data_IF_289834719405
#
_entry.id   IF_289834719405
#
_cell.length_a   1.000
_cell.length_b   1.000
_cell.length_c   1.000
_cell.angle_alpha   90.00
_cell.angle_beta   90.00
_cell.angle_gamma   90.00
#
_symmetry.space_group_name_H-M   'P 1'
#
loop_
_entity.id
_entity.type
_entity.pdbx_description
1 polymer ?
#
# COMPACT_ATOMS: atom_id res chain seq x y z
N UNK A 1 9.50 23.28 -14.45
CA UNK A 1 9.44 22.16 -13.77
C UNK A 1 9.43 20.97 -14.05
N UNK A 2 10.14 19.89 -13.61
CA UNK A 2 10.36 18.74 -14.65
C UNK A 2 9.27 17.62 -13.78
N UNK A 3 8.72 18.18 -12.81
CA UNK A 3 7.98 16.96 -11.83
C UNK A 3 8.76 16.26 -10.17
N UNK A 4 10.38 16.52 -10.62
CA UNK A 4 11.53 16.15 -9.54
C UNK A 4 11.26 17.20 -8.13
N UNK A 5 10.67 16.44 -7.08
CA UNK A 5 10.32 16.83 -6.03
C UNK A 5 9.13 17.58 -5.71
N UNK A 6 8.00 16.88 -6.80
CA UNK A 6 6.73 17.41 -6.28
C UNK A 6 5.87 16.53 -5.74
N UNK A 7 5.27 16.75 -5.26
CA UNK A 7 4.77 15.62 -4.50
C UNK A 7 3.01 14.82 -5.06
N UNK A 8 3.72 13.77 -5.19
CA UNK A 8 2.38 12.81 -6.18
C UNK A 8 1.92 11.34 -5.70
N UNK A 9 1.04 10.87 -6.06
CA UNK A 9 0.67 9.73 -5.41
C UNK A 9 0.63 8.92 -7.12
N UNK A 10 0.41 7.22 -5.90
CA UNK A 10 -0.10 6.24 -7.17
C UNK A 10 -1.41 6.00 -6.28
N UNK A 11 -2.80 5.59 -6.44
CA UNK A 11 -3.57 4.65 -6.22
C UNK A 11 -3.95 3.49 -6.91
N UNK A 12 -4.03 2.58 -6.16
CA UNK A 12 -3.70 1.06 -6.48
C UNK A 12 -5.28 0.11 -5.96
N UNK A 13 -5.82 -0.20 -7.02
CA UNK A 13 -6.99 -1.49 -6.74
C UNK A 13 -6.12 -2.64 -5.79
N UNK A 14 -6.24 -2.88 -5.11
CA UNK A 14 -5.74 -4.13 -4.60
C UNK A 14 -6.93 -5.18 -4.64
N UNK A 15 -8.02 -5.02 -4.82
CA UNK A 15 -9.01 -5.92 -5.04
C UNK A 15 -10.39 -5.42 -5.31
N UNK A 16 -11.05 -5.79 -5.72
CA UNK A 16 -12.47 -5.09 -6.46
C UNK A 16 -13.06 -4.52 -5.37
N UNK A 17 -14.26 -4.33 -5.69
CA UNK A 17 -15.42 -3.82 -4.55
C UNK A 17 -16.57 -4.46 -4.43
N UNK A 18 -16.57 -5.66 -4.88
CA UNK A 18 -17.83 -6.52 -4.06
C UNK A 18 -17.53 -8.02 -3.91
N UNK A 19 -16.26 -8.28 -3.64
CA UNK A 19 -15.58 -9.75 -2.77
C UNK A 19 -15.05 -9.19 -1.89
N UNK A 20 -14.89 -10.39 -0.89
CA UNK A 20 -14.44 -10.20 0.57
C UNK A 20 -12.88 -10.51 0.22
N UNK A 21 -12.31 -10.22 0.65
CA UNK A 21 -10.51 -10.13 0.69
C UNK A 21 -10.29 -11.09 0.49
N UNK A 22 -9.29 -11.78 0.26
CA UNK A 22 -8.46 -13.01 0.85
C UNK A 22 -7.16 -12.87 1.04
N UNK A 23 -6.31 -13.55 1.79
CA UNK A 23 -5.08 -13.13 2.02
C UNK A 23 -4.05 -13.68 0.50
N UNK A 24 -3.24 -13.37 0.35
CA UNK A 24 -2.17 -13.43 -0.53
C UNK A 24 -0.92 -13.09 -0.72
N UNK A 25 -0.05 -13.27 -1.48
CA UNK A 25 1.21 -12.27 -1.51
C UNK A 25 0.95 -12.23 -2.61
N UNK A 26 1.61 -10.83 -3.62
CA UNK A 26 1.62 -10.54 -4.56
C UNK A 26 -0.24 -10.52 -5.86
N UNK A 27 -0.73 -9.99 -4.91
CA UNK A 27 -2.45 -9.91 -5.13
C UNK A 27 -1.86 -8.52 -6.04
N UNK A 28 -1.09 -7.84 -6.60
CA UNK A 28 -1.06 -6.96 -7.07
C UNK A 28 0.40 -6.60 -7.54
N UNK A 29 0.62 -6.67 -8.66
CA UNK A 29 2.31 -6.50 -9.42
C UNK A 29 2.53 -5.16 -10.66
N UNK A 30 3.11 -4.08 -10.45
CA UNK A 30 3.26 -3.42 -11.66
C UNK A 30 5.11 -3.13 -10.86
N UNK A 31 5.37 -2.10 -12.03
CA UNK A 31 6.56 -1.96 -11.96
C UNK A 31 6.50 -0.22 -11.94
N UNK A 32 7.78 0.07 -10.92
CA UNK A 32 8.13 1.61 -11.16
C UNK A 32 8.58 2.56 -12.33
N UNK A 33 7.58 3.33 -12.52
CA UNK A 33 7.77 3.95 -14.06
C UNK A 33 9.06 4.88 -14.17
N UNK A 34 9.30 5.52 -12.73
CA UNK A 34 10.76 5.94 -12.60
C UNK A 34 11.12 6.34 -11.27
N UNK A 35 12.40 6.30 -10.99
CA UNK A 35 12.79 6.37 -9.94
C UNK A 35 12.22 7.37 -9.08
N UNK A 36 12.04 7.01 -7.51
CA UNK A 36 11.37 7.74 -6.74
C UNK A 36 11.66 7.99 -5.51
N UNK A 37 11.40 8.81 -4.09
CA UNK A 37 11.27 8.75 -2.91
C UNK A 37 10.22 8.53 -2.47
N UNK A 38 9.70 7.80 -1.74
CA UNK A 38 8.75 7.39 -0.79
C UNK A 38 8.59 8.28 0.32
N UNK A 39 7.02 9.26 0.30
CA UNK A 39 6.92 10.02 1.87
C UNK A 39 6.03 9.40 2.69
N UNK A 40 5.21 8.48 1.86
CA UNK A 40 4.26 7.83 3.00
C UNK A 40 3.08 7.11 2.54
N UNK A 41 2.65 5.98 3.07
CA UNK A 41 1.95 5.31 2.56
C UNK A 41 0.54 4.81 2.94
N UNK A 42 -0.82 4.58 2.39
CA UNK A 42 -2.18 4.86 2.81
C UNK A 42 -3.01 3.65 2.59
N UNK A 43 -3.75 2.95 3.08
CA UNK A 43 -4.76 1.97 2.66
C UNK A 43 -6.23 2.45 2.75
N UNK A 44 -6.97 1.72 2.25
CA UNK A 44 -8.08 2.38 2.62
C UNK A 44 -9.08 1.02 1.71
N UNK A 45 -10.12 1.00 2.40
CA UNK A 45 -11.49 0.39 1.92
C UNK A 45 -13.11 0.34 1.71
N UNK A 46 -13.85 -0.47 1.26
CA UNK A 46 -14.68 0.17 0.89
C UNK A 46 -15.96 -0.06 2.00
N UNK A 47 -16.08 -1.21 2.50
CA UNK A 47 -16.36 -2.30 3.33
C UNK A 47 -15.79 -2.43 4.51
N UNK A 48 -15.86 -2.26 5.55
CA UNK A 48 -15.23 -2.38 6.54
C UNK A 48 -14.97 -3.97 6.93
N UNK A 49 -13.90 -4.17 7.82
CA UNK A 49 -13.92 -5.67 8.58
C UNK A 49 -14.72 -5.62 9.63
N UNK A 50 -15.26 -6.44 9.90
CA UNK A 50 -16.57 -6.72 11.21
C UNK A 50 -15.69 -7.16 12.41
N UNK A 51 -14.45 -7.80 12.15
CA UNK A 51 -13.31 -8.56 12.94
C UNK A 51 -11.69 -8.70 12.44
N UNK A 52 -10.88 -8.62 13.00
CA UNK A 52 -9.70 -8.78 12.75
C UNK A 52 -9.14 -7.47 11.92
N UNK A 53 -8.05 -7.78 12.05
CA UNK A 53 -7.36 -6.35 11.55
C UNK A 53 -6.26 -6.43 10.33
N UNK A 54 -6.99 -6.28 8.77
CA UNK A 54 -6.73 -5.94 7.60
C UNK A 54 -5.15 -5.17 7.31
N UNK A 55 -4.07 -6.15 6.96
CA UNK A 55 -2.50 -5.77 7.04
C UNK A 55 -2.27 -6.27 5.78
N UNK A 56 -1.88 -5.20 5.02
CA UNK A 56 -0.67 -4.92 3.63
C UNK A 56 0.31 -4.61 4.38
N UNK A 57 1.13 -5.72 3.21
CA UNK A 57 2.63 -5.46 2.90
C UNK A 57 3.10 -4.67 1.22
N UNK A 58 3.56 -4.08 1.24
CA UNK A 58 4.44 -3.35 -0.18
C UNK A 58 5.84 -4.11 -0.23
N UNK A 59 6.14 -4.55 -1.13
CA UNK A 59 7.69 -5.33 -1.63
C UNK A 59 8.17 -4.17 -2.60
N UNK A 60 9.35 -3.91 -2.52
CA UNK A 60 9.99 -3.50 -3.67
C UNK A 60 11.15 -4.82 -4.16
N UNK A 61 10.95 -5.66 -5.46
CA UNK A 61 11.88 -6.97 -5.67
C UNK A 61 12.18 -7.48 -4.43
N UNK A 62 10.67 -8.35 -4.32
CA UNK A 62 10.97 -9.53 -3.07
C UNK A 62 11.07 -8.90 -1.66
N UNK A 63 11.49 -8.04 -1.74
CA UNK A 63 12.00 -7.26 -0.17
C UNK A 63 10.86 -6.40 0.30
N UNK A 64 10.16 -6.54 1.33
CA UNK A 64 9.66 -5.39 2.29
C UNK A 64 10.01 -4.19 2.13
N UNK A 65 9.29 -2.85 1.90
CA UNK A 65 9.75 -1.64 2.20
C UNK A 65 8.92 -1.03 3.21
N UNK A 66 8.41 -1.52 4.18
CA UNK A 66 8.04 -1.61 5.37
C UNK A 66 8.24 -2.28 6.88
N UNK A 67 8.61 -1.15 7.40
CA UNK A 67 9.67 -2.24 9.41
C UNK A 67 8.04 -2.36 9.86
N UNK A 68 6.95 -1.50 9.52
CA UNK A 68 6.36 -1.88 10.38
C UNK A 68 4.59 -1.62 8.90
N UNK A 69 3.82 -2.87 9.14
CA UNK A 69 2.76 -2.44 7.82
C UNK A 69 1.77 -1.80 8.25
N UNK A 70 1.23 -1.72 6.93
CA UNK A 70 -0.33 -1.18 7.06
C UNK A 70 -1.36 -1.51 7.30
N UNK A 71 -1.74 -1.25 8.56
CA UNK A 71 -2.91 -1.95 9.10
C UNK A 71 -4.54 -1.08 8.79
N UNK A 72 -5.96 -1.85 8.61
CA UNK A 72 -6.76 -0.93 8.92
C UNK A 72 -7.53 -1.41 9.98
N UNK A 73 -7.75 -1.05 11.09
CA UNK A 73 -8.65 -1.38 12.26
C UNK A 73 -9.84 -1.85 11.42
N UNK A 74 -10.18 -2.85 12.84
CA UNK A 74 -11.95 -3.40 12.25
C UNK A 74 -12.72 -2.08 12.64
N UNK A 75 -13.76 -2.26 11.70
CA UNK A 75 -14.80 -1.39 11.71
C UNK A 75 -14.54 -0.08 11.24
N UNK A 76 -12.97 0.28 10.46
CA UNK A 76 -12.44 1.66 9.86
C UNK A 76 -12.15 1.25 8.46
N UNK A 77 -12.42 2.29 7.89
CA UNK A 77 -11.94 2.18 6.24
C UNK A 77 -10.92 3.05 6.00
N UNK A 78 -10.18 3.24 6.49
CA UNK A 78 -8.36 3.81 6.46
C UNK A 78 -7.54 3.72 7.64
N UNK A 79 -6.74 3.53 6.97
CA UNK A 79 -4.92 3.70 7.52
C UNK A 79 -4.80 4.52 8.75
N UNK A 80 -5.10 5.79 8.06
CA UNK A 80 -5.17 6.93 8.77
C UNK A 80 -5.18 6.94 10.61
N UNK A 81 -6.62 6.39 10.39
CA UNK A 81 -7.10 6.13 12.30
C UNK A 81 -6.70 4.93 12.70
N UNK A 82 -5.59 4.28 12.08
CA UNK A 82 -5.15 2.75 12.48
C UNK A 82 -4.49 3.15 14.34
N UNK A 83 -4.42 2.26 15.00
CA UNK A 83 -3.89 2.22 16.26
C UNK A 83 -2.28 2.15 16.25
N UNK A 84 -2.05 1.65 14.79
CA UNK A 84 -0.15 1.01 14.75
C UNK A 84 -0.17 1.93 13.17
N UNK A 85 0.21 3.30 13.13
CA UNK A 85 0.80 3.57 11.74
C UNK A 85 1.78 2.80 11.16
N UNK A 86 1.98 2.93 9.64
CA UNK A 86 3.02 1.87 9.18
C UNK A 86 4.37 2.66 9.19
N UNK A 87 5.36 2.24 9.02
CA UNK A 87 6.70 2.77 8.89
C UNK A 87 7.49 2.36 7.82
N UNK A 88 8.18 3.25 7.30
CA UNK A 88 8.60 2.95 5.42
C UNK A 88 10.05 2.95 6.30
N UNK A 89 11.13 1.93 5.75
CA UNK A 89 12.13 1.49 6.32
C UNK A 89 12.89 1.92 4.87
N UNK A 90 12.10 1.61 3.91
CA UNK A 90 13.77 1.38 3.07
C UNK A 90 12.10 2.56 1.73
N UNK A 91 12.90 4.13 1.41
CA UNK A 91 11.95 5.42 0.90
C UNK A 91 12.73 5.27 -0.65
N UNK A 92 13.38 4.36 -1.29
CA UNK A 92 14.19 4.59 -2.34
C UNK A 92 13.15 3.35 -3.29
N UNK A 93 12.56 3.42 -4.19
CA UNK A 93 12.24 2.80 -5.19
C UNK A 93 13.15 3.01 -6.81
N UNK A 94 13.68 2.20 -7.33
CA UNK A 94 14.21 2.39 -8.48
C UNK A 94 13.31 2.20 -9.73
N UNK A 95 13.55 2.76 -10.53
CA UNK A 95 13.00 2.96 -12.38
C UNK A 95 13.31 0.93 -12.32
N UNK A 96 12.15 0.90 -12.71
CA UNK A 96 11.58 -0.10 -13.18
C UNK A 96 11.68 -1.51 -12.05
N UNK A 97 11.90 -1.16 -10.76
CA UNK A 97 11.83 -2.02 -10.27
C UNK A 97 10.20 -3.03 -9.74
N UNK A 98 10.72 -3.80 -9.60
CA UNK A 98 9.04 -4.63 -9.46
C UNK A 98 8.28 -4.46 -7.81
N UNK A 99 7.29 -4.01 -7.59
CA UNK A 99 6.54 -3.86 -6.66
C UNK A 99 5.01 -4.78 -6.58
N UNK A 100 5.43 -5.51 -5.43
CA UNK A 100 4.20 -6.00 -5.53
C UNK A 100 3.23 -5.87 -3.85
N UNK A 101 2.23 -5.89 -3.65
CA UNK A 101 1.18 -5.92 -2.55
C UNK A 101 0.57 -7.29 -2.18
N UNK A 102 0.94 -6.93 -0.86
CA UNK A 102 0.41 -8.50 -0.37
C UNK A 102 -0.56 -8.55 0.34
N UNK A 103 -1.68 -8.87 0.66
CA UNK A 103 -2.95 -9.28 2.18
C UNK A 103 -2.05 -10.09 2.95
N UNK A 104 -2.03 -9.77 4.05
CA UNK A 104 -1.39 -10.61 4.96
C UNK A 104 -2.39 -10.74 6.22
N UNK A 105 -3.71 -10.19 5.90
CA UNK A 105 -4.45 -10.48 7.35
C UNK A 105 -5.31 -9.75 6.25
N UNK A 106 -6.52 -10.68 5.95
CA UNK A 106 -8.03 -10.25 5.60
C UNK A 106 -8.68 -9.80 6.22
N UNK A 107 -9.11 -9.70 7.56
CA UNK A 107 -10.07 -9.46 8.05
C UNK A 107 -11.30 -9.91 7.82
N UNK A 108 -12.75 -10.48 8.24
CA UNK A 108 -13.74 -10.50 8.35
C UNK A 108 -14.88 -9.61 7.32
N UNK A 109 -15.22 -9.85 6.04
CA UNK A 109 -16.30 -9.08 5.36
C UNK A 109 -15.39 -8.19 5.00
N UNK A 110 -14.20 -7.66 4.60
CA UNK A 110 -13.57 -6.50 4.13
C UNK A 110 -13.82 -6.61 2.65
N UNK A 111 -14.12 -5.42 2.06
CA UNK A 111 -14.27 -5.07 0.78
C UNK A 111 -13.27 -3.72 -0.04
N UNK A 112 -12.77 -3.66 -1.22
CA UNK A 112 -12.20 -2.60 -1.57
C UNK A 112 -11.07 -2.09 -1.46
N UNK A 113 -10.23 -3.12 -1.32
CA UNK A 113 -8.83 -2.34 -0.35
C UNK A 113 -8.12 -1.73 -1.54
N UNK A 114 -7.75 -0.22 -1.35
CA UNK A 114 -7.05 0.72 -2.13
C UNK A 114 -5.55 0.85 -1.31
N UNK A 115 -4.73 0.61 -2.38
CA UNK A 115 -3.29 1.42 -1.43
C UNK A 115 -2.82 2.88 -2.12
N UNK A 116 -2.60 3.74 -1.07
CA UNK A 116 -2.19 5.01 -2.17
C UNK A 116 -0.80 4.98 -1.37
N UNK A 117 0.49 5.07 -2.75
CA UNK A 117 1.78 5.30 -2.41
C UNK A 117 2.04 6.64 -2.82
N UNK A 118 2.58 7.86 -1.67
CA UNK A 118 3.02 9.13 -1.95
C UNK A 118 4.87 9.19 -2.19
N UNK A 119 4.77 9.78 -3.04
CA UNK A 119 6.34 9.94 -3.61
C UNK A 119 7.00 11.14 -4.36
N UNK A 120 7.65 11.68 -4.11
CA UNK A 120 8.02 12.86 -4.94
C UNK A 120 9.70 12.03 -6.33
N UNK A 121 9.24 12.60 -7.43
CA UNK A 121 9.86 11.41 -8.41
C UNK A 121 11.65 12.28 -8.77
N UNK A 122 12.45 11.18 -8.11
CA UNK A 122 13.79 11.77 -8.37
C UNK A 122 14.55 12.00 -9.73
N UNK A 123 15.37 13.32 -9.39
CA UNK A 123 16.16 13.55 -10.11
C UNK A 123 17.17 12.23 -10.95
N UNK A 124 17.08 13.22 -12.77
CA UNK A 124 17.88 11.72 -13.37
C UNK A 124 19.01 11.82 -12.26
#
# INVERSE_FOLDING_TARGET
>A
QNGYGIAREWIIAVSDETTALTTGTAKVTFRVPHGCTVTGVRASVNTVSSSGTPTVDINENGTTILSTKLTIDASEKTSVTAATAAVISDNQLADDSEITIDIDTAGTGTKGLKVIIYYKRNAP
#
